data_IF_446563501793
#
_entry.id   IF_446563501793
#
_cell.length_a   1.000
_cell.length_b   1.000
_cell.length_c   1.000
_cell.angle_alpha   90.00
_cell.angle_beta   90.00
_cell.angle_gamma   90.00
#
_symmetry.space_group_name_H-M   'P 1'
#
loop_
_entity.id
_entity.type
_entity.pdbx_description
1 polymer ?
#
# COMPACT_ATOMS: atom_id res chain seq x y z
N UNK A 1 -45.98 46.55 -6.47
CA UNK A 1 -45.43 45.44 -5.57
C UNK A 1 -44.95 44.85 -6.99
N UNK A 2 -43.76 45.67 -6.95
CA UNK A 2 -42.63 45.12 -8.26
C UNK A 2 -41.09 45.13 -7.93
N UNK A 3 -40.76 45.74 -6.87
CA UNK A 3 -39.78 45.64 -5.94
C UNK A 3 -39.28 44.24 -5.36
N UNK A 4 -39.74 43.76 -4.85
CA UNK A 4 -39.78 42.82 -3.78
C UNK A 4 -39.13 41.24 -4.77
N UNK A 5 -39.64 41.13 -5.87
CA UNK A 5 -39.54 40.21 -6.79
C UNK A 5 -37.99 40.08 -7.43
N UNK A 6 -37.15 41.15 -7.58
CA UNK A 6 -36.05 40.32 -7.55
C UNK A 6 -34.69 40.45 -6.87
N UNK A 7 -35.46 40.19 -5.58
CA UNK A 7 -34.21 40.08 -4.42
C UNK A 7 -34.30 38.67 -4.06
N UNK A 8 -35.26 37.92 -4.35
CA UNK A 8 -35.38 36.44 -3.92
C UNK A 8 -34.91 35.16 -4.58
N UNK A 9 -34.37 35.93 -5.95
CA UNK A 9 -33.92 35.16 -7.26
C UNK A 9 -32.46 35.40 -6.89
N UNK A 10 -31.46 36.66 -6.40
CA UNK A 10 -30.21 36.24 -6.17
C UNK A 10 -29.82 35.33 -5.31
N UNK A 11 -29.98 35.17 -4.24
CA UNK A 11 -30.02 34.58 -2.96
C UNK A 11 -30.31 32.40 -3.31
N UNK A 12 -30.89 32.38 -4.07
CA UNK A 12 -30.76 31.12 -4.15
C UNK A 12 -30.37 30.45 -5.37
N UNK A 13 -29.07 31.10 -6.14
CA UNK A 13 -27.91 30.21 -7.29
C UNK A 13 -26.31 30.74 -6.18
N UNK A 14 -26.58 31.24 -4.81
CA UNK A 14 -25.43 31.05 -4.06
C UNK A 14 -25.30 30.06 -3.45
N UNK A 15 -25.88 29.05 -3.31
CA UNK A 15 -26.01 27.61 -2.75
C UNK A 15 -25.45 26.68 -2.94
N UNK A 16 -24.58 27.06 -4.54
CA UNK A 16 -24.18 25.74 -4.82
C UNK A 16 -22.76 26.19 -4.00
N UNK A 17 -22.87 25.06 -2.75
CA UNK A 17 -21.59 24.41 -2.17
C UNK A 17 -20.31 24.20 -3.02
N UNK A 18 -19.74 25.14 -3.49
CA UNK A 18 -18.18 24.63 -4.08
C UNK A 18 -17.93 23.40 -3.37
N UNK A 19 -18.41 22.14 -4.00
CA UNK A 19 -17.57 20.89 -3.25
C UNK A 19 -15.90 21.54 -3.03
N UNK A 20 -15.32 21.56 -2.11
CA UNK A 20 -13.95 21.86 -2.62
C UNK A 20 -13.20 20.83 -2.97
N UNK A 21 -12.66 20.58 -4.35
CA UNK A 21 -12.08 20.07 -5.03
C UNK A 21 -10.81 20.49 -4.85
N UNK A 22 -10.09 18.95 -4.14
CA UNK A 22 -9.01 18.90 -3.52
C UNK A 22 -7.91 18.38 -4.99
N UNK A 23 -6.89 18.44 -4.80
CA UNK A 23 -5.85 18.05 -6.18
C UNK A 23 -5.14 16.93 -5.15
N UNK A 24 -4.75 15.85 -5.65
CA UNK A 24 -3.94 14.43 -5.77
C UNK A 24 -2.82 15.26 -5.26
N UNK A 25 -2.41 16.40 -5.66
CA UNK A 25 -0.90 17.03 -5.58
C UNK A 25 -1.05 18.27 -5.00
N UNK A 26 -0.26 18.51 -3.88
CA UNK A 26 -0.41 19.44 -3.20
C UNK A 26 1.04 20.17 -3.48
N UNK A 27 0.67 22.06 -3.65
CA UNK A 27 2.73 22.30 -4.09
C UNK A 27 3.19 22.30 -2.80
N UNK A 28 2.64 22.26 -1.69
CA UNK A 28 3.32 22.18 -0.04
C UNK A 28 4.49 21.04 -0.56
N UNK A 29 4.61 20.29 -1.36
CA UNK A 29 4.94 18.60 -1.34
C UNK A 29 5.86 18.39 -2.74
N UNK A 30 5.77 19.10 -3.57
CA UNK A 30 6.01 19.07 -4.84
C UNK A 30 7.52 20.33 -4.89
N UNK A 31 8.67 19.29 -5.26
CA UNK A 31 9.96 19.69 -5.67
C UNK A 31 10.40 19.06 -6.79
N UNK A 32 11.59 19.17 -7.35
CA UNK A 32 12.38 19.00 -8.93
C UNK A 32 12.59 17.43 -8.16
N UNK A 33 12.53 16.86 -7.00
CA UNK A 33 12.71 15.14 -7.39
C UNK A 33 11.26 14.36 -7.15
N UNK A 34 10.62 15.44 -7.45
CA UNK A 34 8.85 14.38 -6.84
C UNK A 34 8.35 14.15 -8.06
N UNK A 35 8.44 12.99 -8.57
CA UNK A 35 7.80 12.63 -9.88
C UNK A 35 6.13 11.80 -9.68
N UNK A 36 5.11 11.70 -10.76
CA UNK A 36 4.11 11.10 -10.28
C UNK A 36 3.49 10.20 -12.14
N UNK A 37 3.45 8.79 -11.45
CA UNK A 37 2.82 7.78 -11.97
C UNK A 37 1.67 7.55 -12.10
N UNK A 38 0.71 7.09 -12.95
CA UNK A 38 -0.14 6.55 -12.96
C UNK A 38 0.23 5.21 -13.55
N UNK A 39 -0.36 4.19 -12.58
CA UNK A 39 -0.03 2.56 -13.14
C UNK A 39 -1.17 1.86 -12.86
N UNK A 40 -1.84 1.20 -14.14
CA UNK A 40 -2.69 0.28 -14.01
C UNK A 40 -1.89 -1.07 -14.17
N UNK A 41 -2.35 -1.91 -12.95
CA UNK A 41 -2.01 -2.94 -12.27
C UNK A 41 -1.60 -4.50 -12.99
N UNK A 42 -0.28 -4.79 -13.04
CA UNK A 42 0.44 -5.87 -13.75
C UNK A 42 -0.44 -7.06 -14.25
N UNK A 43 -0.50 -7.23 -13.11
CA UNK A 43 -1.79 -8.44 -12.84
C UNK A 43 -3.01 -8.64 -13.48
N UNK A 44 -3.63 -7.59 -14.21
CA UNK A 44 -4.74 -7.61 -15.37
C UNK A 44 -4.60 -8.13 -16.76
N UNK A 45 -4.82 -9.06 -16.79
CA UNK A 45 -4.75 -10.10 -17.91
C UNK A 45 -5.09 -9.20 -18.99
N UNK A 46 -6.78 -8.92 -19.00
CA UNK A 46 -7.10 -8.02 -20.08
C UNK A 46 -6.79 -6.37 -20.03
N UNK A 47 -5.82 -6.25 -19.56
CA UNK A 47 -5.23 -4.94 -19.50
C UNK A 47 -5.94 -3.50 -19.57
N UNK A 48 -6.85 -3.52 -18.54
CA UNK A 48 -8.37 -2.94 -19.12
C UNK A 48 -8.04 -1.40 -18.96
N UNK A 49 -7.17 -0.89 -18.39
CA UNK A 49 -6.54 0.46 -17.65
C UNK A 49 -5.19 0.98 -18.00
N UNK A 50 -4.76 -0.18 -18.83
CA UNK A 50 -3.31 0.19 -19.29
C UNK A 50 -3.14 1.63 -20.32
N UNK A 51 -4.59 1.84 -20.59
CA UNK A 51 -4.43 3.21 -21.53
C UNK A 51 -4.80 4.38 -20.72
N UNK A 52 -4.73 4.57 -19.05
CA UNK A 52 -4.47 5.38 -18.33
C UNK A 52 -3.02 5.91 -17.75
N UNK A 53 -2.15 4.55 -18.41
CA UNK A 53 -0.68 5.06 -17.86
C UNK A 53 0.02 6.02 -17.83
N UNK A 54 0.57 7.48 -17.11
CA UNK A 54 0.91 7.96 -17.41
C UNK A 54 2.53 8.02 -16.41
N UNK A 55 3.37 8.91 -17.30
CA UNK A 55 4.71 9.25 -16.29
C UNK A 55 4.48 11.17 -16.40
N UNK A 56 4.99 11.77 -15.36
CA UNK A 56 5.12 13.17 -14.60
C UNK A 56 6.24 12.93 -14.35
N UNK A 57 7.85 13.39 -14.82
CA UNK A 57 8.90 14.10 -14.15
C UNK A 57 9.20 14.84 -13.93
N UNK A 58 8.75 15.77 -15.01
CA UNK A 58 9.10 17.64 -14.53
C UNK A 58 8.34 18.21 -13.67
N UNK A 59 8.43 19.17 -13.09
CA UNK A 59 7.87 20.13 -12.15
C UNK A 59 6.72 20.38 -13.01
N UNK A 60 7.04 21.19 -14.38
CA UNK A 60 6.27 22.02 -15.21
C UNK A 60 4.79 20.56 -16.02
N UNK A 61 5.31 19.42 -15.61
CA UNK A 61 4.12 18.17 -16.57
C UNK A 61 3.39 18.16 -15.41
N UNK A 62 3.94 18.23 -14.04
CA UNK A 62 2.87 17.91 -12.84
C UNK A 62 2.19 19.24 -12.31
N UNK A 63 3.03 20.24 -12.44
CA UNK A 63 2.08 21.67 -12.60
C UNK A 63 0.84 21.64 -13.55
N UNK A 64 0.96 20.97 -14.57
CA UNK A 64 0.14 21.12 -15.75
C UNK A 64 -0.86 19.84 -15.68
N UNK A 65 -0.40 18.97 -14.62
CA UNK A 65 -1.84 18.12 -14.53
C UNK A 65 -2.50 18.20 -13.65
N UNK A 66 -2.48 19.21 -12.47
CA UNK A 66 -3.08 19.22 -10.86
C UNK A 66 -4.87 19.25 -11.69
N UNK A 67 -5.10 19.87 -12.51
CA UNK A 67 -6.65 20.29 -12.57
C UNK A 67 -7.53 18.78 -13.28
N UNK A 68 -6.16 18.32 -13.75
CA UNK A 68 -7.37 16.76 -14.27
C UNK A 68 -6.35 15.82 -12.89
N UNK A 69 -6.30 15.72 -12.14
CA UNK A 69 -6.22 14.84 -10.66
C UNK A 69 -6.21 15.29 -9.51
N UNK A 70 -7.24 16.51 -9.89
CA UNK A 70 -8.25 16.97 -8.92
C UNK A 70 -9.77 16.02 -8.53
N UNK A 71 -9.52 15.41 -7.35
CA UNK A 71 -10.86 14.92 -7.13
C UNK A 71 -11.99 15.33 -5.93
N UNK A 72 -13.22 15.30 -6.28
CA UNK A 72 -14.64 15.99 -5.60
C UNK A 72 -14.63 15.40 -4.57
N UNK A 73 -15.92 15.45 -4.07
CA UNK A 73 -16.71 15.65 -2.68
C UNK A 73 -16.34 13.54 -2.30
N UNK A 74 -16.39 13.84 -0.91
CA UNK A 74 -16.44 12.33 -0.14
C UNK A 74 -18.00 11.27 -1.11
N UNK A 75 -17.27 10.39 -1.39
CA UNK A 75 -17.94 9.26 -1.69
C UNK A 75 -18.89 8.79 -0.68
N UNK A 76 -19.86 8.18 -0.67
CA UNK A 76 -20.23 7.05 0.19
C UNK A 76 -20.56 5.38 -0.45
N UNK A 77 -19.23 5.77 -2.06
CA UNK A 77 -19.28 4.45 -2.24
C UNK A 77 -17.48 3.50 -1.76
N UNK A 78 -17.91 2.80 -0.63
CA UNK A 78 -16.35 2.14 -0.27
C UNK A 78 -16.40 1.06 -1.44
N UNK A 79 -16.67 0.68 -2.19
CA UNK A 79 -16.69 -0.34 -3.02
C UNK A 79 -15.20 0.15 -4.06
N UNK A 80 -14.36 -0.82 -4.05
CA UNK A 80 -12.92 -0.80 -4.60
C UNK A 80 -13.08 -1.85 -5.44
N UNK A 81 -12.30 -1.32 -6.48
CA UNK A 81 -12.03 -2.70 -7.42
C UNK A 81 -10.78 -3.20 -7.72
N UNK A 82 -10.87 -4.36 -7.94
CA UNK A 82 -9.54 -5.65 -7.33
C UNK A 82 -8.56 -4.91 -8.51
N UNK A 83 -8.96 -4.46 -9.62
CA UNK A 83 -7.63 -4.22 -10.61
C UNK A 83 -7.82 -2.56 -11.05
N UNK A 84 -8.15 -1.81 -10.10
CA UNK A 84 -7.76 -0.41 -9.76
C UNK A 84 -6.80 0.14 -10.22
N UNK A 85 -7.03 1.45 -10.73
CA UNK A 85 -5.49 1.93 -11.33
C UNK A 85 -4.57 2.94 -9.98
N UNK A 86 -3.76 2.87 -10.16
CA UNK A 86 -2.62 3.63 -8.71
C UNK A 86 -1.86 4.82 -9.65
N UNK A 87 -2.06 5.92 -8.63
CA UNK A 87 -1.34 7.13 -9.11
C UNK A 87 -0.57 7.55 -8.09
N UNK A 88 0.33 6.84 -8.20
CA UNK A 88 1.73 7.08 -6.98
C UNK A 88 2.29 8.75 -7.10
N UNK A 89 2.66 9.32 -5.97
CA UNK A 89 3.61 10.33 -5.87
C UNK A 89 4.68 9.88 -5.45
N UNK A 90 5.96 10.11 -5.93
CA UNK A 90 7.44 9.48 -5.95
C UNK A 90 8.52 10.62 -5.93
N UNK A 91 9.09 10.19 -4.86
CA UNK A 91 10.35 11.20 -4.54
C UNK A 91 11.66 10.13 -4.26
N UNK A 92 12.80 10.28 -4.77
CA UNK A 92 13.75 9.11 -4.66
C UNK A 92 13.74 7.60 -4.94
N UNK A 93 12.49 7.70 -5.76
CA UNK A 93 12.47 6.30 -6.23
C UNK A 93 11.44 5.39 -5.19
N UNK A 94 10.80 5.93 -3.94
CA UNK A 94 9.92 5.96 -2.57
C UNK A 94 8.75 5.74 -2.96
N UNK A 95 7.61 5.76 -2.57
CA UNK A 95 6.72 6.15 -2.72
C UNK A 95 6.11 6.76 -1.33
N UNK A 96 5.88 8.36 -1.24
CA UNK A 96 5.60 9.09 -0.36
C UNK A 96 3.78 9.32 -0.09
N UNK A 97 3.02 8.96 -1.32
CA UNK A 97 1.65 9.09 -1.34
C UNK A 97 1.17 8.61 -2.31
N UNK A 98 -0.20 8.04 -2.37
CA UNK A 98 -0.85 7.21 -3.33
C UNK A 98 -2.32 7.06 -3.37
N UNK A 99 -3.26 6.70 -4.38
CA UNK A 99 -4.24 6.80 -4.98
C UNK A 99 -4.70 5.74 -5.53
N UNK A 100 -5.86 5.22 -5.06
CA UNK A 100 -6.16 3.85 -5.98
C UNK A 100 -7.60 4.61 -6.33
N UNK A 101 -7.50 4.63 -8.33
CA UNK A 101 -8.35 5.37 -8.63
C UNK A 101 -9.11 3.51 -9.18
N UNK A 102 -10.78 3.90 -9.33
CA UNK A 102 -12.05 3.07 -9.82
C UNK A 102 -12.22 3.59 -11.12
N UNK A 103 -11.84 3.08 -12.34
CA UNK A 103 -12.54 4.09 -13.17
C UNK A 103 -13.89 3.31 -12.89
N UNK A 104 -14.46 2.10 -12.92
CA UNK A 104 -15.76 1.55 -13.17
C UNK A 104 -16.63 2.14 -12.43
N UNK A 105 -16.22 2.83 -11.09
CA UNK A 105 -16.99 2.97 -9.91
C UNK A 105 -17.05 4.62 -9.69
N UNK A 106 -16.57 5.26 -11.03
CA UNK A 106 -15.89 6.62 -10.84
C UNK A 106 -15.25 7.46 -9.35
N UNK A 107 -14.55 7.01 -8.57
CA UNK A 107 -14.25 7.15 -7.86
C UNK A 107 -12.71 6.69 -7.61
N UNK A 108 -11.91 7.53 -6.19
CA UNK A 108 -10.98 7.49 -5.93
C UNK A 108 -10.75 7.03 -4.21
N UNK A 109 -9.55 6.45 -3.93
CA UNK A 109 -9.47 5.80 -2.55
C UNK A 109 -7.96 6.89 -2.13
N UNK A 110 -7.91 7.51 -1.05
CA UNK A 110 -6.89 8.07 -0.66
C UNK A 110 -6.84 7.93 1.06
N UNK A 111 -5.80 7.09 1.77
CA UNK A 111 -6.16 7.15 3.17
C UNK A 111 -7.80 6.13 3.50
N UNK A 112 -8.25 5.18 2.64
CA UNK A 112 -9.13 4.23 3.21
C UNK A 112 -10.21 5.04 2.76
N UNK A 113 -10.56 6.39 2.36
CA UNK A 113 -11.47 6.91 2.48
C UNK A 113 -11.66 7.58 0.52
N UNK A 114 -13.37 7.21 0.68
CA UNK A 114 -13.78 7.72 -0.93
C UNK A 114 -13.70 9.04 -1.52
N UNK A 115 -13.43 9.35 -2.58
CA UNK A 115 -14.22 10.15 -3.41
C UNK A 115 -14.78 10.35 -4.68
N UNK A 116 -15.15 10.87 -4.97
CA UNK A 116 -15.37 10.85 -7.02
C UNK A 116 -13.91 11.30 -7.15
N UNK A 117 -14.12 10.65 -8.22
CA UNK A 117 -13.07 11.23 -9.35
C UNK A 117 -13.75 10.30 -10.97
N UNK A 118 -13.33 11.01 -11.64
CA UNK A 118 -13.19 11.03 -13.72
C UNK A 118 -12.07 10.22 -13.84
N UNK A 119 -11.60 9.54 -13.92
CA UNK A 119 -10.98 8.72 -14.50
C UNK A 119 -10.59 8.96 -16.03
N UNK A 120 -11.86 9.28 -16.85
CA UNK A 120 -11.53 9.36 -18.56
C UNK A 120 -10.69 10.65 -18.21
N UNK A 121 -10.36 11.99 -18.10
CA UNK A 121 -9.50 12.68 -17.52
C UNK A 121 -8.28 12.42 -17.76
N UNK A 122 -7.60 11.04 -17.34
CA UNK A 122 -6.09 11.06 -17.07
C UNK A 122 -5.76 10.11 -18.30
N UNK A 123 -7.00 9.80 -19.61
CA UNK A 123 -6.60 9.88 -21.19
C UNK A 123 -5.04 10.91 -21.37
N UNK A 124 -5.89 12.26 -21.53
CA UNK A 124 -4.93 13.62 -21.86
C UNK A 124 -3.74 13.06 -20.80
N UNK A 125 -3.20 13.15 -20.01
CA UNK A 125 -2.09 12.31 -19.59
C UNK A 125 -1.31 11.41 -20.10
N UNK A 126 -2.13 10.33 -20.25
CA UNK A 126 -1.49 9.03 -20.71
C UNK A 126 -1.02 9.08 -22.61
N UNK A 127 -2.08 10.11 -22.90
CA UNK A 127 -1.11 10.77 -24.70
C UNK A 127 -0.22 11.77 -24.66
N UNK A 128 -0.43 12.36 -23.52
CA UNK A 128 0.68 13.51 -23.43
C UNK A 128 2.53 12.62 -22.80
N UNK A 129 2.11 11.99 -22.02
CA UNK A 129 3.04 11.56 -21.09
C UNK A 129 3.18 9.77 -21.12
N UNK A 130 2.91 9.08 -22.18
CA UNK A 130 2.82 7.44 -21.74
C UNK A 130 3.73 7.20 -21.15
N UNK A 131 3.22 6.06 -20.13
CA UNK A 131 4.28 5.22 -19.68
C UNK A 131 3.84 3.22 -20.18
N UNK A 132 4.58 3.33 -20.31
CA UNK A 132 4.95 1.44 -20.46
C UNK A 132 6.22 0.66 -19.47
N UNK A 133 5.70 0.03 -18.53
CA UNK A 133 6.62 -0.46 -17.73
C UNK A 133 5.97 -1.60 -17.08
N UNK A 134 6.87 -2.37 -16.66
CA UNK A 134 7.04 -3.32 -15.75
C UNK A 134 7.75 -4.02 -13.82
N UNK A 135 7.06 -4.78 -13.68
CA UNK A 135 7.49 -5.34 -12.54
C UNK A 135 9.14 -6.21 -12.20
N UNK A 136 10.21 -5.95 -12.27
CA UNK A 136 10.74 -7.29 -11.69
C UNK A 136 11.40 -7.00 -10.25
N UNK A 137 11.28 -8.23 -9.60
CA UNK A 137 11.34 -8.68 -8.40
C UNK A 137 12.85 -9.52 -7.90
N UNK A 138 13.69 -8.77 -7.37
CA UNK A 138 15.06 -9.32 -6.59
C UNK A 138 15.04 -9.87 -5.15
N UNK A 139 15.40 -11.06 -5.35
CA UNK A 139 15.27 -12.21 -4.34
C UNK A 139 16.99 -11.43 -3.66
N UNK A 140 17.42 -11.79 -2.33
CA UNK A 140 18.46 -11.11 -1.62
C UNK A 140 18.39 -11.90 -0.67
N UNK A 141 19.69 -12.69 -0.39
CA UNK A 141 20.17 -13.74 0.55
C UNK A 141 19.89 -12.73 2.32
N UNK A 142 20.75 -11.46 2.18
CA UNK A 142 20.35 -10.82 3.45
C UNK A 142 20.64 -9.53 3.26
N UNK A 143 20.62 -8.65 4.25
CA UNK A 143 20.70 -7.19 4.20
C UNK A 143 21.77 -6.42 3.47
N UNK A 144 22.85 -7.21 3.50
CA UNK A 144 24.54 -6.67 3.35
C UNK A 144 24.54 -7.15 1.80
N UNK A 145 23.82 -8.02 1.61
CA UNK A 145 23.58 -8.22 -0.31
C UNK A 145 23.46 -7.09 -0.54
N UNK A 146 21.51 -6.73 0.03
CA UNK A 146 21.27 -5.96 -0.92
C UNK A 146 22.02 -4.45 -0.64
N UNK A 147 22.45 -4.12 0.12
CA UNK A 147 23.26 -2.37 0.47
C UNK A 147 24.28 -2.88 -0.21
N UNK A 148 24.86 -3.38 -0.84
CA UNK A 148 25.88 -3.75 -2.11
C UNK A 148 25.30 -3.31 -3.55
N UNK A 149 24.14 -3.32 -3.65
CA UNK A 149 23.64 -3.09 -4.78
C UNK A 149 22.58 -2.04 -5.12
N UNK A 150 21.83 -1.44 -3.37
CA UNK A 150 21.60 -0.34 -3.23
C UNK A 150 21.20 1.19 -4.12
N UNK A 151 22.79 1.02 -4.23
CA UNK A 151 23.27 2.64 -4.84
C UNK A 151 22.63 2.59 -6.57
N UNK A 152 23.16 1.44 -6.67
CA UNK A 152 23.11 1.45 -8.54
C UNK A 152 21.78 0.89 -9.18
N UNK A 153 21.00 0.19 -7.89
CA UNK A 153 19.38 0.42 -8.25
C UNK A 153 18.93 1.87 -7.82
N UNK A 154 19.20 2.82 -7.08
CA UNK A 154 18.68 4.05 -7.11
C UNK A 154 19.31 5.46 -8.38
N UNK A 155 20.35 4.57 -8.92
CA UNK A 155 21.05 5.60 -9.61
C UNK A 155 20.37 5.56 -11.29
N UNK A 156 20.05 4.21 -11.44
CA UNK A 156 19.32 3.70 -12.97
C UNK A 156 17.87 4.12 -13.17
N UNK A 157 18.16 5.26 -14.09
CA UNK A 157 17.37 6.44 -14.62
C UNK A 157 16.05 5.28 -14.99
N UNK A 158 16.07 3.91 -15.05
CA UNK A 158 14.84 2.79 -15.79
C UNK A 158 13.94 2.82 -14.65
N UNK A 159 14.71 2.97 -13.50
CA UNK A 159 14.06 2.44 -11.94
C UNK A 159 12.78 3.61 -11.54
N UNK A 160 11.51 3.46 -11.42
CA UNK A 160 10.54 4.43 -11.21
C UNK A 160 10.11 4.10 -10.05
N UNK A 161 10.28 3.20 -9.42
CA UNK A 161 9.73 2.70 -7.95
C UNK A 161 10.41 1.75 -7.12
N UNK A 162 11.08 2.05 -6.16
CA UNK A 162 11.55 0.66 -5.61
C UNK A 162 11.28 0.50 -4.34
N UNK A 163 10.79 -0.55 -3.95
CA UNK A 163 10.22 -1.34 -2.57
C UNK A 163 11.23 -1.89 -2.37
N UNK A 164 11.66 -1.27 -1.15
CA UNK A 164 13.22 -2.24 -0.26
C UNK A 164 12.64 -3.73 -0.01
N UNK A 165 13.69 -4.72 0.63
CA UNK A 165 13.07 -5.62 1.00
C UNK A 165 12.65 -5.68 2.45
N UNK A 166 12.01 -6.24 3.10
CA UNK A 166 11.87 -6.52 4.66
C UNK A 166 13.10 -7.40 5.34
N UNK A 167 13.68 -6.57 5.56
CA UNK A 167 14.81 -7.10 6.98
C UNK A 167 14.64 -7.38 8.15
N UNK A 168 13.31 -6.94 8.46
CA UNK A 168 12.97 -7.03 10.52
C UNK A 168 12.87 -8.72 10.76
N UNK A 169 12.44 -9.39 9.77
CA UNK A 169 12.18 -10.86 10.61
C UNK A 169 13.60 -11.58 9.28
N UNK A 170 13.62 -12.68 9.95
CA UNK A 170 14.24 -13.71 9.23
C UNK A 170 13.18 -14.99 8.49
N UNK A 171 12.49 -15.20 9.60
CA UNK A 171 11.50 -16.17 9.35
C UNK A 171 10.44 -16.21 10.41
N UNK A 172 9.46 -16.71 10.61
CA UNK A 172 8.87 -17.49 11.52
C UNK A 172 8.54 -18.86 11.60
N UNK A 173 7.65 -19.56 12.99
CA UNK A 173 7.16 -20.79 13.19
C UNK A 173 6.20 -20.66 13.77
N UNK A 174 5.20 -21.27 13.69
CA UNK A 174 4.05 -22.03 14.27
C UNK A 174 4.13 -22.99 15.59
N UNK A 175 3.35 -22.18 16.98
CA UNK A 175 3.06 -22.51 17.86
C UNK A 175 1.22 -22.83 18.23
N UNK A 176 0.90 -24.22 18.42
CA UNK A 176 -0.34 -24.43 18.70
C UNK A 176 -0.74 -24.59 20.56
N UNK A 177 -1.30 -24.11 20.84
CA UNK A 177 -1.88 -23.71 22.17
C UNK A 177 -3.44 -24.60 22.28
N UNK A 178 -3.59 -25.54 23.41
CA UNK A 178 -5.22 -25.92 23.40
C UNK A 178 -5.80 -24.77 23.99
N UNK A 179 -7.16 -24.53 23.62
CA UNK A 179 -8.18 -23.78 24.27
C UNK A 179 -8.63 -24.08 25.68
N UNK A 180 -7.95 -23.93 26.73
CA UNK A 180 -8.49 -23.85 28.45
C UNK A 180 -8.36 -22.15 28.60
N UNK A 181 -8.65 -22.57 30.12
CA UNK A 181 -8.49 -21.77 31.45
C UNK A 181 -6.90 -20.86 31.28
N UNK A 182 -5.89 -20.96 30.73
CA UNK A 182 -4.97 -20.51 30.76
C UNK A 182 -4.52 -19.39 29.33
N UNK A 183 -5.18 -20.56 28.16
CA UNK A 183 -4.97 -20.01 26.80
C UNK A 183 -6.06 -19.73 26.58
N UNK A 184 -7.43 -18.71 27.09
CA UNK A 184 -9.08 -18.63 26.64
C UNK A 184 -8.85 -18.24 25.40
N UNK A 185 -7.70 -17.30 25.10
CA UNK A 185 -8.35 -16.31 23.91
C UNK A 185 -6.62 -16.54 23.14
N UNK A 186 -6.77 -15.33 22.03
CA UNK A 186 -5.10 -15.03 21.42
C UNK A 186 -4.54 -13.95 22.14
N UNK A 187 -5.24 -12.85 23.30
CA UNK A 187 -4.19 -12.30 23.40
C UNK A 187 -3.88 -12.92 25.17
N UNK A 188 -4.07 -13.85 25.68
CA UNK A 188 -3.25 -14.63 26.18
C UNK A 188 -2.51 -15.67 26.27
N UNK A 189 -2.30 -15.99 24.93
CA UNK A 189 -1.27 -16.33 24.74
C UNK A 189 -0.15 -15.50 24.38
N UNK A 190 -0.66 -14.69 23.73
CA UNK A 190 0.53 -13.60 23.06
C UNK A 190 0.99 -13.04 24.21
N UNK A 191 0.21 -13.03 25.64
CA UNK A 191 1.17 -12.14 26.72
C UNK A 191 1.81 -13.55 27.67
N UNK A 192 1.65 -14.74 27.53
CA UNK A 192 2.20 -16.24 27.82
C UNK A 192 3.73 -15.85 27.02
N UNK A 193 3.46 -15.76 25.84
CA UNK A 193 4.92 -15.98 24.97
C UNK A 193 6.16 -15.06 24.88
N UNK A 194 5.16 -13.45 24.85
CA UNK A 194 6.21 -12.54 24.79
C UNK A 194 7.20 -12.68 25.98
N UNK A 195 6.88 -12.42 27.07
CA UNK A 195 8.27 -12.73 27.80
C UNK A 195 9.36 -13.57 27.62
N UNK A 196 8.52 -14.91 27.00
CA UNK A 196 9.88 -15.98 26.91
C UNK A 196 10.81 -15.44 25.83
N UNK A 197 9.92 -15.26 24.55
CA UNK A 197 10.36 -14.51 23.50
C UNK A 197 11.65 -13.31 24.20
N UNK A 198 11.48 -12.46 24.95
CA UNK A 198 12.14 -11.13 25.43
C UNK A 198 13.46 -11.59 25.88
N UNK A 199 13.50 -13.26 26.40
CA UNK A 199 14.51 -13.47 27.60
C UNK A 199 15.30 -14.19 26.38
N UNK A 200 14.69 -14.62 25.19
CA UNK A 200 15.82 -14.88 24.20
C UNK A 200 16.83 -13.41 22.95
N UNK A 201 15.64 -12.85 22.86
CA UNK A 201 16.31 -12.01 21.77
C UNK A 201 16.00 -10.40 22.37
N UNK A 202 16.66 -9.80 22.11
CA UNK A 202 16.45 -8.08 22.13
C UNK A 202 15.85 -7.00 20.65
N UNK A 203 15.94 -7.76 19.48
CA UNK A 203 15.78 -7.62 18.07
C UNK A 203 13.69 -7.31 18.42
N UNK A 204 13.75 -6.99 17.03
CA UNK A 204 12.48 -7.04 16.84
C UNK A 204 11.93 -8.58 16.52
N UNK A 205 10.40 -8.69 16.98
CA UNK A 205 9.87 -10.00 16.75
C UNK A 205 8.31 -9.45 16.85
N UNK A 206 7.87 -10.47 16.41
CA UNK A 206 6.28 -10.39 16.16
C UNK A 206 5.78 -11.80 16.73
N UNK A 207 4.26 -11.61 16.99
CA UNK A 207 3.75 -13.02 17.79
C UNK A 207 1.93 -12.57 17.70
N UNK A 208 1.51 -13.01 16.37
CA UNK A 208 0.12 -13.25 15.98
C UNK A 208 -0.63 -13.97 15.71
N UNK A 209 -1.94 -13.82 15.86
CA UNK A 209 -2.88 -15.55 15.32
C UNK A 209 -2.71 -15.70 13.69
N UNK A 210 -2.70 -16.95 13.95
CA UNK A 210 -2.65 -17.12 12.35
C UNK A 210 -4.13 -17.43 11.66
N UNK A 211 -5.12 -16.11 11.27
CA UNK A 211 -6.21 -17.30 10.81
C UNK A 211 -5.58 -17.95 9.05
N UNK A 212 -5.77 -19.35 9.92
CA UNK A 212 -5.78 -19.98 8.96
C UNK A 212 -7.17 -20.98 8.92
N UNK A 213 -7.95 -21.66 8.01
CA UNK A 213 -9.02 -22.57 7.62
C UNK A 213 -8.91 -23.45 8.57
N UNK A 214 -7.81 -24.15 9.09
CA UNK A 214 -8.11 -24.78 10.40
C UNK A 214 -8.28 -24.35 11.55
N UNK A 215 -7.80 -22.89 12.11
CA UNK A 215 -7.67 -22.53 12.91
C UNK A 215 -9.74 -22.01 13.05
N UNK A 216 -10.14 -21.96 12.32
CA UNK A 216 -11.40 -20.73 11.84
C UNK A 216 -12.40 -22.37 12.13
N UNK A 217 -11.97 -23.65 11.37
CA UNK A 217 -12.82 -25.05 11.75
C UNK A 217 -12.68 -25.42 13.54
N UNK A 218 -11.51 -25.78 13.88
CA UNK A 218 -11.36 -26.16 15.04
C UNK A 218 -10.89 -25.34 15.98
N UNK A 219 -12.18 -24.62 16.94
CA UNK A 219 -12.24 -24.15 17.75
C UNK A 219 -11.22 -24.45 19.40
N UNK A 220 -11.10 -25.41 19.12
CA UNK A 220 -10.29 -26.45 20.60
C UNK A 220 -8.83 -25.76 20.47
N UNK A 221 -8.13 -25.31 19.62
CA UNK A 221 -7.18 -24.90 19.78
C UNK A 221 -6.89 -23.31 18.98
N UNK A 222 -5.34 -22.92 19.30
CA UNK A 222 -4.79 -21.58 18.79
C UNK A 222 -3.82 -21.95 17.78
N UNK A 223 -3.54 -21.13 16.90
CA UNK A 223 -2.39 -21.27 16.15
C UNK A 223 -1.46 -19.99 16.49
N UNK A 224 -0.67 -19.89 16.92
CA UNK A 224 0.32 -18.10 16.80
C UNK A 224 1.67 -18.31 16.12
N UNK A 225 1.59 -17.32 15.33
CA UNK A 225 2.84 -16.86 14.54
C UNK A 225 3.41 -16.20 14.96
N UNK A 226 5.07 -16.31 15.56
CA UNK A 226 6.53 -16.14 16.38
C UNK A 226 6.98 -15.92 15.17
N UNK A 227 7.32 -14.20 14.54
CA UNK A 227 8.25 -13.94 13.36
C UNK A 227 9.59 -13.13 13.79
N UNK A 228 10.60 -13.74 13.40
CA UNK A 228 11.34 -13.24 14.56
C UNK A 228 12.82 -13.97 13.70
N UNK A 229 13.95 -13.32 14.76
CA UNK A 229 15.52 -14.12 14.42
C UNK A 229 15.37 -15.66 14.35
N UNK A 230 15.97 -16.32 13.55
CA UNK A 230 16.10 -17.79 13.74
C UNK A 230 16.35 -18.65 15.35
N UNK A 231 17.18 -17.45 15.61
CA UNK A 231 17.72 -18.24 17.27
C UNK A 231 16.37 -18.38 18.67
N UNK A 232 15.52 -17.52 17.85
CA UNK A 232 13.89 -17.52 18.78
C UNK A 232 13.33 -18.68 18.39
N UNK A 233 13.52 -19.23 17.64
CA UNK A 233 12.90 -20.45 17.20
C UNK A 233 13.65 -21.76 17.90
N UNK A 234 15.35 -21.29 17.84
CA UNK A 234 15.96 -22.52 18.49
C UNK A 234 16.40 -22.77 19.98
N UNK A 235 16.05 -20.97 20.68
CA UNK A 235 16.43 -21.29 21.93
C UNK A 235 15.06 -21.40 23.04
N UNK A 236 13.57 -21.39 22.19
CA UNK A 236 12.99 -20.81 23.33
C UNK A 236 12.00 -22.13 23.56
N UNK A 237 11.60 -22.53 24.81
CA UNK A 237 11.74 -23.33 25.74
C UNK A 237 10.09 -23.21 25.76
N UNK A 238 8.85 -24.48 25.29
CA UNK A 238 7.59 -24.39 25.19
C UNK A 238 7.38 -25.70 25.85
N UNK A 239 7.07 -25.78 27.52
CA UNK A 239 6.67 -27.19 28.08
C UNK A 239 5.24 -27.40 27.31
N UNK A 240 5.37 -28.47 26.72
CA UNK A 240 4.20 -29.34 26.29
C UNK A 240 3.08 -29.06 25.42
N UNK A 241 4.00 -28.39 24.71
CA UNK A 241 3.51 -27.18 23.38
C UNK A 241 3.83 -27.69 22.37
N UNK A 242 2.87 -27.97 21.10
CA UNK A 242 3.23 -28.53 19.77
C UNK A 242 3.78 -26.87 18.88
N UNK A 243 5.28 -26.84 18.80
CA UNK A 243 6.30 -26.16 18.02
C UNK A 243 6.10 -26.65 16.48
N UNK A 244 6.01 -26.13 15.38
CA UNK A 244 6.06 -26.14 13.96
C UNK A 244 7.22 -26.17 13.65
N UNK A 245 7.21 -26.56 12.38
CA UNK A 245 8.75 -26.16 11.87
C UNK A 245 9.22 -24.75 11.64
N UNK A 246 10.68 -24.40 11.37
CA UNK A 246 10.71 -23.26 11.08
C UNK A 246 10.56 -22.55 9.13
N UNK A 247 10.49 -21.55 8.99
CA UNK A 247 10.20 -21.08 8.39
C UNK A 247 10.97 -20.01 7.46
N UNK A 248 11.94 -19.78 6.24
CA UNK A 248 12.75 -18.64 6.51
C UNK A 248 11.95 -17.74 5.43
N UNK A 249 11.66 -16.82 5.91
CA UNK A 249 11.30 -15.33 4.74
C UNK A 249 12.01 -15.20 3.73
N UNK A 250 11.59 -14.64 2.42
CA UNK A 250 11.89 -14.51 1.49
C UNK A 250 12.64 -12.53 1.63
N UNK A 251 13.81 -12.12 1.66
CA UNK A 251 14.22 -10.90 1.21
C UNK A 251 13.64 -10.19 0.09
N UNK A 252 12.73 -9.86 -0.47
CA UNK A 252 12.32 -9.69 -1.94
C UNK A 252 12.42 -7.92 -1.63
N UNK A 253 13.06 -7.84 -2.85
CA UNK A 253 12.64 -6.39 -3.58
C UNK A 253 11.58 -6.02 -4.52
N UNK A 254 10.75 -5.16 -4.33
CA UNK A 254 9.78 -4.81 -5.97
C UNK A 254 10.42 -3.59 -6.50
N UNK A 255 10.22 -4.00 -7.91
CA UNK A 255 11.19 -2.92 -8.68
C UNK A 255 9.76 -2.23 -10.25
N UNK A 256 9.46 -1.47 -9.74
CA UNK A 256 8.70 -0.84 -10.92
C UNK A 256 9.58 -0.24 -12.03
N UNK A 257 9.83 -0.78 -13.40
CA UNK A 257 10.87 -0.45 -14.33
C UNK A 257 10.04 -0.05 -15.56
N UNK A 258 10.65 1.20 -16.17
CA UNK A 258 10.02 1.92 -17.34
C UNK A 258 10.40 0.84 -18.27
N UNK A 259 9.62 0.64 -19.30
CA UNK A 259 10.09 -0.07 -20.34
C UNK A 259 10.41 0.61 -21.72
N UNK A 260 11.61 0.28 -22.38
CA UNK A 260 11.91 1.05 -24.02
C UNK A 260 10.80 0.28 -25.00
#
# INVERSE_FOLDING_TARGET
MIKQFLLTTAVFLSNFATAQVTSMINDKNVDASTKVYGMAPLNDVTKTYEKFNFMLETASAIQSAKPILEYGYQSSNFQAEENGLMVYMVKDKKIVDQWLINPALYNTFHDGTPYSFDADKLVVLAEKYPLIYKEEKRQYKNEKEYQKQRQALYADPYNLIITEPDFTYEGYFEVQFPQNEQFKNPEATIAYLKPLVEKVTKKKFDINYSLSEKNILDRTQFTMTIAGEENIYKKIKLDNLKKGDWQTLSYEASILRKEN
#
